data_IF_688188798832
#
_entry.id   IF_688188798832
#
_cell.length_a   1.000
_cell.length_b   1.000
_cell.length_c   1.000
_cell.angle_alpha   90.00
_cell.angle_beta   90.00
_cell.angle_gamma   90.00
#
_symmetry.space_group_name_H-M   'P 1'
#
loop_
_entity.id
_entity.type
_entity.pdbx_description
1 polymer ?
#
# COMPACT_ATOMS: atom_id res chain seq x y z
N UNK A 1 -13.95 2.95 6.00
CA UNK A 1 -12.97 2.85 5.21
C UNK A 1 -12.85 1.60 4.65
N UNK A 2 -12.08 1.10 3.57
CA UNK A 2 -12.12 -0.09 3.00
C UNK A 2 -10.72 -0.12 2.15
N UNK A 3 -10.18 -1.71 1.80
CA UNK A 3 -9.93 -1.68 0.95
C UNK A 3 -10.40 -2.36 -0.23
N UNK A 4 -9.91 -1.95 -1.84
CA UNK A 4 -10.68 -1.96 -3.17
C UNK A 4 -9.72 -2.84 -3.17
N UNK A 5 -9.63 -4.61 -4.01
CA UNK A 5 -8.86 -4.98 -4.29
C UNK A 5 -9.54 -5.10 -6.07
N UNK A 6 -8.66 -5.09 -6.63
CA UNK A 6 -9.07 -5.39 -8.27
C UNK A 6 -7.86 -5.81 -9.35
N UNK A 7 -8.10 -6.47 -10.05
CA UNK A 7 -7.05 -6.55 -11.56
C UNK A 7 -7.03 -5.89 -11.80
N UNK A 8 -5.61 -5.76 -12.50
CA UNK A 8 -5.31 -4.47 -14.22
C UNK A 8 -4.80 -5.29 -15.30
N UNK A 9 -4.71 -4.55 -16.00
CA UNK A 9 -4.51 -5.59 -17.84
C UNK A 9 -3.20 -5.69 -17.56
N UNK A 10 -2.30 -5.64 -16.90
CA UNK A 10 -0.51 -5.77 -17.02
C UNK A 10 -0.31 -7.32 -17.21
N UNK A 11 0.29 -7.62 -18.21
CA UNK A 11 0.20 -9.16 -18.25
C UNK A 11 1.45 -9.73 -17.02
N UNK A 12 1.77 -9.28 -16.03
CA UNK A 12 2.43 -9.41 -15.05
C UNK A 12 2.02 -8.68 -13.87
N UNK A 13 1.67 -9.37 -12.22
CA UNK A 13 1.91 -8.38 -11.41
C UNK A 13 0.26 -8.03 -11.40
N UNK A 14 -0.74 -8.17 -11.73
CA UNK A 14 -1.75 -8.00 -12.16
C UNK A 14 -2.68 -7.75 -10.79
N UNK A 15 -2.81 -8.35 -10.23
CA UNK A 15 -3.82 -7.77 -8.36
C UNK A 15 -2.76 -6.21 -7.44
N UNK A 16 -3.94 -5.38 -7.50
CA UNK A 16 -3.73 -4.28 -6.54
C UNK A 16 -4.84 -4.50 -5.15
N UNK A 17 -4.13 -3.35 -4.82
CA UNK A 17 -5.11 -2.82 -3.79
C UNK A 17 -5.29 -1.32 -3.69
N UNK A 18 -6.11 -0.77 -3.51
CA UNK A 18 -6.44 0.24 -2.84
C UNK A 18 -7.20 1.07 -1.76
N UNK A 19 -6.72 1.63 -0.52
CA UNK A 19 -7.23 2.16 0.82
C UNK A 19 -8.65 3.44 0.45
N UNK A 20 -8.98 3.36 0.77
CA UNK A 20 -10.21 4.12 0.42
C UNK A 20 -10.70 5.04 1.98
N UNK A 21 -10.73 5.84 2.36
CA UNK A 21 -11.56 6.53 3.32
C UNK A 21 -12.82 7.15 4.06
N UNK A 22 -13.41 7.01 5.10
CA UNK A 22 -14.71 6.91 4.83
C UNK A 22 -15.42 7.60 3.97
N UNK A 23 -14.92 8.70 3.95
CA UNK A 23 -15.30 9.73 2.45
C UNK A 23 -14.89 9.84 1.51
N UNK A 24 -14.73 8.37 0.43
CA UNK A 24 -14.80 7.93 -0.29
C UNK A 24 -13.30 8.14 -1.57
N UNK A 25 -12.48 8.93 -0.54
CA UNK A 25 -11.33 9.59 -0.95
C UNK A 25 -10.11 8.17 -0.78
N UNK A 26 -9.49 8.26 -1.89
CA UNK A 26 -7.75 7.22 -1.68
C UNK A 26 -6.88 8.05 -1.18
N UNK A 27 -6.63 6.83 0.10
CA UNK A 27 -5.52 7.39 0.59
C UNK A 27 -4.01 7.00 0.65
N UNK A 28 -3.83 5.43 -0.06
CA UNK A 28 -3.04 5.04 -0.15
C UNK A 28 -3.21 3.82 -1.00
N UNK A 29 -2.40 3.15 -1.61
CA UNK A 29 -2.08 2.40 -2.71
C UNK A 29 -1.63 1.15 -2.68
N UNK A 30 -1.22 -0.17 -2.77
CA UNK A 30 -0.60 -1.35 -2.86
C UNK A 30 1.37 -0.83 -3.58
N UNK A 31 1.14 0.58 -4.14
CA UNK A 31 2.70 0.68 -5.05
C UNK A 31 2.57 -0.44 -5.82
N UNK A 32 3.21 -1.49 -5.23
CA UNK A 32 3.79 -2.71 -6.71
C UNK A 32 2.57 -3.10 -6.52
N UNK A 33 2.40 -3.97 -7.68
CA UNK A 33 1.38 -5.14 -7.80
C UNK A 33 2.23 -6.51 -7.59
N UNK A 34 1.00 -7.66 -7.48
CA UNK A 34 1.40 -8.79 -7.27
C UNK A 34 0.51 -9.82 -8.18
N UNK A 35 1.81 -10.86 -8.28
CA UNK A 35 1.42 -12.08 -9.42
C UNK A 35 0.10 -12.61 -8.81
N UNK A 36 -0.02 -12.82 -7.82
CA UNK A 36 -1.39 -13.82 -6.84
C UNK A 36 -1.88 -13.07 -6.58
N UNK A 37 -3.53 -13.38 -6.25
CA UNK A 37 -4.59 -12.86 -5.23
C UNK A 37 -4.28 -12.75 -3.95
N UNK A 38 -3.42 -13.96 -3.01
CA UNK A 38 -3.13 -14.58 -2.17
C UNK A 38 -1.83 -13.64 -1.53
N UNK A 39 -0.86 -13.33 -2.27
CA UNK A 39 -0.07 -12.38 -1.99
C UNK A 39 -0.47 -11.10 -1.71
N UNK A 40 -1.44 -10.27 -2.73
CA UNK A 40 -2.37 -8.99 -2.63
C UNK A 40 -3.27 -8.80 -1.06
N UNK A 41 -3.48 -9.94 -0.69
CA UNK A 41 -4.33 -10.60 0.54
C UNK A 41 -3.33 -10.52 1.64
N UNK A 42 -2.10 -11.15 1.62
CA UNK A 42 -1.28 -10.76 3.01
C UNK A 42 -0.89 -9.61 2.80
N UNK A 43 -0.62 -8.39 2.07
CA UNK A 43 0.31 -6.99 2.38
C UNK A 43 -0.82 -6.28 3.15
N UNK A 44 -2.13 -6.44 2.65
CA UNK A 44 -2.85 -5.96 3.45
C UNK A 44 -3.03 -6.29 4.84
N UNK A 45 -3.12 -7.32 5.20
CA UNK A 45 -2.87 -8.18 6.42
C UNK A 45 -1.66 -7.74 7.17
N UNK A 46 -0.70 -7.72 6.62
CA UNK A 46 0.46 -7.02 7.40
C UNK A 46 -0.14 -5.46 7.98
N UNK A 47 -0.38 -4.61 6.59
CA UNK A 47 -0.84 -3.10 7.31
C UNK A 47 -2.22 -3.44 8.53
N UNK A 48 -2.72 -3.92 8.50
CA UNK A 48 -3.84 -4.09 9.30
C UNK A 48 -3.84 -4.65 10.88
N UNK A 49 -2.70 -5.02 10.82
CA UNK A 49 -2.03 -5.63 12.03
C UNK A 49 -1.00 -4.93 12.52
N UNK A 50 -0.51 -4.49 11.90
CA UNK A 50 0.85 -2.71 12.44
C UNK A 50 0.67 -2.68 13.62
N UNK A 51 1.06 -2.28 14.80
CA UNK A 51 0.95 -0.94 15.86
C UNK A 51 1.97 -0.21 15.92
N UNK A 52 2.89 0.56 16.09
CA UNK A 52 3.80 1.10 17.14
C UNK A 52 4.54 0.91 16.16
N UNK A 53 4.89 0.87 14.77
CA UNK A 53 6.14 0.81 13.85
C UNK A 53 6.83 1.93 13.54
N UNK A 54 8.23 1.72 13.91
CA UNK A 54 8.64 2.83 14.05
C UNK A 54 8.90 4.16 11.97
N UNK A 55 9.06 5.18 12.36
CA UNK A 55 9.01 5.93 11.09
C UNK A 55 10.42 6.40 11.07
N UNK A 56 11.26 6.04 9.73
CA UNK A 56 11.88 6.55 9.41
C UNK A 56 12.01 7.69 8.07
N UNK A 57 12.83 8.53 8.81
CA UNK A 57 12.86 9.82 8.04
C UNK A 57 14.54 10.17 6.72
N UNK A 58 14.55 9.92 5.57
CA UNK A 58 15.37 9.78 4.74
C UNK A 58 16.09 11.17 5.20
N UNK A 59 17.30 11.25 5.47
CA UNK A 59 18.17 12.62 5.17
C UNK A 59 18.55 12.86 4.01
N UNK A 60 18.21 14.24 3.69
CA UNK A 60 19.00 14.30 2.77
C UNK A 60 20.89 14.67 3.19
N UNK A 61 21.92 14.09 2.86
CA UNK A 61 22.93 14.36 2.66
C UNK A 61 24.01 15.71 3.67
N UNK A 62 22.70 17.03 3.37
CA UNK A 62 22.77 18.53 3.80
C UNK A 62 22.25 18.65 4.94
N UNK A 63 21.44 17.71 5.61
CA UNK A 63 21.07 18.07 6.89
C UNK A 63 19.70 19.07 7.04
N UNK A 64 19.07 19.31 5.83
CA UNK A 64 18.11 20.15 5.97
C UNK A 64 17.03 19.23 5.66
N UNK A 65 16.00 18.77 6.74
CA UNK A 65 14.03 18.90 6.49
C UNK A 65 13.63 20.11 5.56
N UNK A 66 13.13 18.58 4.60
CA UNK A 66 11.90 19.12 3.91
C UNK A 66 10.96 19.79 5.25
#
# INVERSE_FOLDING_TARGET
MYFYVYREQSPRRDYRWTLYAANGRKIANSGEGFVARAGCYRSMQLLIGLDNIPIRHSTNAAGQRA
#
